data_IF_941676413312
#
_entry.id   IF_941676413312
#
_cell.length_a   1.000
_cell.length_b   1.000
_cell.length_c   1.000
_cell.angle_alpha   90.00
_cell.angle_beta   90.00
_cell.angle_gamma   90.00
#
_symmetry.space_group_name_H-M   'P 1'
#
loop_
_entity.id
_entity.type
_entity.pdbx_description
1 polymer ?
#
# COMPACT_ATOMS: atom_id res chain seq x y z
N UNK A 1 9.94 4.98 -3.77
CA UNK A 1 8.90 3.96 -2.68
C UNK A 1 9.36 4.15 -1.22
N UNK A 2 10.71 4.91 -1.27
CA UNK A 2 11.27 4.46 0.44
C UNK A 2 10.02 6.46 1.33
N UNK A 3 9.56 6.95 0.20
CA UNK A 3 9.11 8.26 1.13
C UNK A 3 7.70 7.96 1.48
N UNK A 4 6.88 7.23 0.50
CA UNK A 4 5.65 6.82 0.50
C UNK A 4 5.71 5.35 1.87
N UNK A 5 6.58 4.78 2.00
CA UNK A 5 6.48 3.46 3.43
C UNK A 5 6.99 4.26 4.25
N UNK A 6 8.37 5.31 4.16
CA UNK A 6 8.19 6.07 5.26
C UNK A 6 7.29 7.02 5.94
N UNK A 7 6.13 7.65 5.12
CA UNK A 7 5.19 8.29 5.19
C UNK A 7 3.94 7.12 6.17
N UNK A 8 3.75 6.03 5.70
CA UNK A 8 2.67 4.92 6.33
C UNK A 8 3.68 4.81 7.23
N UNK A 9 4.64 4.22 7.90
CA UNK A 9 5.19 3.90 9.13
C UNK A 9 5.10 5.19 9.87
N UNK A 10 5.61 6.18 9.63
CA UNK A 10 5.20 7.80 10.46
C UNK A 10 3.27 7.22 10.73
N UNK A 11 3.01 7.00 10.09
CA UNK A 11 1.51 7.64 10.52
C UNK A 11 1.31 6.28 11.45
N UNK A 12 1.51 4.83 11.60
CA UNK A 12 1.12 4.07 12.35
C UNK A 12 0.89 4.01 13.11
N UNK A 13 1.54 5.11 14.04
CA UNK A 13 1.73 5.94 15.14
C UNK A 13 0.10 7.40 15.77
N UNK A 14 -0.62 6.88 14.47
CA UNK A 14 -1.51 7.87 14.49
C UNK A 14 -2.48 7.17 14.37
N UNK A 15 -4.29 7.18 15.23
CA UNK A 15 -4.86 6.62 15.45
C UNK A 15 -5.83 7.21 13.96
N UNK A 16 -6.82 6.20 13.57
CA UNK A 16 -7.70 6.34 12.00
C UNK A 16 -8.59 7.60 12.60
N UNK A 17 -9.12 7.95 14.08
CA UNK A 17 -9.70 9.23 13.72
C UNK A 17 -8.45 10.57 14.10
N UNK A 18 -7.26 10.31 14.13
CA UNK A 18 -6.66 11.52 13.84
C UNK A 18 -6.41 11.83 12.69
N UNK A 19 -5.83 10.65 12.19
CA UNK A 19 -6.16 10.36 10.38
C UNK A 19 -6.80 11.20 9.70
N UNK A 20 -7.70 10.90 9.83
CA UNK A 20 -9.37 11.45 9.36
C UNK A 20 -9.80 12.89 9.26
N UNK A 21 -9.21 13.19 10.91
CA UNK A 21 -8.95 14.75 10.84
C UNK A 21 -8.23 15.26 9.95
N UNK A 22 -7.02 14.66 9.55
CA UNK A 22 -5.73 14.99 8.79
C UNK A 22 -6.45 15.41 7.29
N UNK A 23 -7.57 14.60 6.92
CA UNK A 23 -8.47 14.68 5.81
C UNK A 23 -9.19 15.82 6.07
N UNK A 24 -9.74 16.03 7.18
CA UNK A 24 -10.78 17.23 6.89
C UNK A 24 -9.81 18.85 7.15
N UNK A 25 -8.76 18.63 7.78
CA UNK A 25 -7.89 20.00 7.93
C UNK A 25 -7.11 20.35 6.86
N UNK A 26 -7.14 19.50 5.82
CA UNK A 26 -6.07 19.45 4.47
C UNK A 26 -6.46 20.57 3.71
N UNK A 27 -5.97 21.82 3.14
CA UNK A 27 -5.74 22.82 2.92
C UNK A 27 -6.26 23.20 1.21
N UNK A 28 -7.16 24.28 1.20
CA UNK A 28 -7.99 24.49 -0.47
C UNK A 28 -6.85 23.93 -1.50
N UNK A 29 -5.17 24.57 -1.65
CA UNK A 29 -4.04 23.97 -2.25
C UNK A 29 -4.40 22.49 -2.67
N UNK A 30 -4.41 21.83 -1.55
CA UNK A 30 -3.89 20.13 -0.98
C UNK A 30 -4.85 19.66 -1.63
N UNK A 31 -6.35 20.59 -1.14
CA UNK A 31 -7.45 19.67 -2.03
C UNK A 31 -7.68 19.83 -3.24
N UNK A 32 -7.15 20.52 -3.70
CA UNK A 32 -7.27 20.72 -5.43
C UNK A 32 -6.61 19.66 -6.09
N UNK A 33 -5.16 20.30 -5.60
CA UNK A 33 -4.42 18.89 -6.26
C UNK A 33 -4.72 17.77 -6.28
N UNK A 34 -5.10 17.02 -5.00
CA UNK A 34 -6.12 15.80 -4.75
C UNK A 34 -7.05 15.57 -6.28
N UNK A 35 -7.86 16.90 -6.03
CA UNK A 35 -8.64 16.11 -7.66
C UNK A 35 -8.20 16.69 -8.76
N UNK A 36 -7.47 17.45 -9.21
CA UNK A 36 -6.86 17.24 -10.21
C UNK A 36 -6.20 15.85 -10.75
N UNK A 37 -5.36 15.20 -9.74
CA UNK A 37 -4.62 14.32 -9.59
C UNK A 37 -6.00 12.60 -10.14
N UNK A 38 -7.06 12.86 -9.12
CA UNK A 38 -7.84 11.83 -9.66
C UNK A 38 -8.90 11.92 -10.62
N UNK A 39 -8.82 13.30 -11.41
CA UNK A 39 -9.54 13.67 -12.61
C UNK A 39 -8.02 12.95 -14.20
N UNK A 40 -7.07 13.23 -13.76
CA UNK A 40 -6.28 12.73 -14.62
C UNK A 40 -5.73 11.29 -14.54
N UNK A 41 -6.07 10.45 -13.66
CA UNK A 41 -6.08 9.42 -13.51
C UNK A 41 -7.16 8.50 -13.95
N UNK A 42 -8.00 9.07 -14.05
CA UNK A 42 -9.65 8.99 -15.07
C UNK A 42 -9.06 8.98 -16.15
N UNK A 43 -8.93 9.76 -16.81
CA UNK A 43 -9.02 10.05 -18.09
C UNK A 43 -7.13 9.70 -18.71
N UNK A 44 -6.39 8.64 -17.93
CA UNK A 44 -5.32 8.43 -18.53
C UNK A 44 -4.26 9.49 -19.00
N UNK A 45 -4.27 10.50 -18.12
CA UNK A 45 -3.47 11.26 -18.44
C UNK A 45 -2.21 11.90 -17.46
N UNK A 46 -1.13 12.50 -17.86
CA UNK A 46 0.14 12.93 -16.91
C UNK A 46 -0.55 13.83 -15.90
N UNK A 47 -0.62 13.36 -14.49
CA UNK A 47 -1.11 14.42 -13.30
C UNK A 47 0.21 15.02 -13.24
N UNK A 48 0.12 15.88 -13.03
CA UNK A 48 1.34 16.73 -11.89
C UNK A 48 1.78 15.79 -10.79
N UNK A 49 3.36 16.50 -10.95
CA UNK A 49 4.21 15.78 -9.70
C UNK A 49 3.61 16.33 -8.41
N UNK A 50 3.11 15.67 -7.23
CA UNK A 50 2.57 16.27 -5.84
C UNK A 50 3.81 16.91 -5.30
N UNK A 51 3.95 18.08 -4.56
CA UNK A 51 5.04 18.27 -3.34
C UNK A 51 5.56 17.77 -2.64
N UNK A 52 4.46 17.13 -1.72
CA UNK A 52 4.29 16.11 -0.64
C UNK A 52 3.04 14.89 -0.52
N UNK A 53 3.90 13.71 -0.16
CA UNK A 53 3.30 12.71 0.19
C UNK A 53 1.83 13.21 1.41
N UNK A 54 0.42 12.81 0.46
CA UNK A 54 -0.81 12.85 1.03
C UNK A 54 -1.98 11.80 1.48
N UNK A 55 -2.62 12.06 2.73
CA UNK A 55 -3.43 10.70 2.42
C UNK A 55 -4.60 11.38 1.70
N UNK A 56 -5.43 10.51 1.36
CA UNK A 56 -6.63 10.73 1.09
C UNK A 56 -7.91 9.85 0.81
N UNK A 57 -7.68 8.99 1.55
CA UNK A 57 -8.58 8.21 2.27
C UNK A 57 -8.13 7.50 3.11
N UNK A 58 -9.01 7.23 4.27
CA UNK A 58 -9.02 6.13 4.90
C UNK A 58 -10.14 5.67 5.03
N UNK A 59 -10.07 3.96 4.96
CA UNK A 59 -11.28 2.76 5.05
C UNK A 59 -10.22 2.08 6.02
N UNK A 60 -11.58 1.30 6.79
CA UNK A 60 -11.78 0.35 7.66
C UNK A 60 -11.89 -1.27 7.07
N UNK A 61 -11.32 -1.98 7.52
CA UNK A 61 -12.22 -3.67 7.02
C UNK A 61 -12.14 -4.26 8.35
N UNK A 62 -12.96 -5.13 8.21
CA UNK A 62 -12.40 -6.68 9.15
C UNK A 62 -11.86 -7.69 8.29
N UNK A 63 -10.84 -7.87 8.81
CA UNK A 63 -10.00 -9.29 8.05
C UNK A 63 -10.05 -10.29 9.24
N UNK A 64 -10.02 -11.50 9.00
CA UNK A 64 -10.17 -12.54 10.13
C UNK A 64 -9.05 -13.36 10.00
N UNK A 65 -8.29 -13.49 11.34
CA UNK A 65 -7.08 -14.00 11.70
C UNK A 65 -7.50 -15.05 12.60
N UNK A 66 -7.26 -16.37 12.06
CA UNK A 66 -7.41 -17.60 13.23
C UNK A 66 -8.75 -17.64 13.34
N UNK A 67 -9.52 -17.22 12.97
CA UNK A 67 -11.04 -17.32 13.53
C UNK A 67 -11.72 -16.13 13.99
N UNK A 68 -10.42 -15.06 14.31
CA UNK A 68 -11.09 -13.73 15.14
C UNK A 68 -11.26 -12.97 14.09
N UNK A 69 -12.46 -12.04 13.90
CA UNK A 69 -12.36 -10.39 13.46
C UNK A 69 -11.48 -9.66 13.86
N UNK A 70 -10.98 -9.27 12.96
CA UNK A 70 -9.68 -7.98 13.02
C UNK A 70 -10.10 -6.52 12.53
N UNK A 71 -10.15 -5.50 13.33
CA UNK A 71 -10.50 -4.61 12.48
C UNK A 71 -9.40 -3.69 12.26
N UNK A 72 -9.19 -3.54 11.12
CA UNK A 72 -7.89 -3.01 10.26
C UNK A 72 -8.19 -1.74 9.70
N UNK A 73 -7.05 -0.73 9.29
CA UNK A 73 -7.47 0.51 8.20
C UNK A 73 -6.07 0.79 7.17
N UNK A 74 -6.43 0.74 6.60
CA UNK A 74 -5.88 1.01 5.36
C UNK A 74 -6.10 2.31 5.36
N UNK A 75 -4.94 2.86 4.51
CA UNK A 75 -4.48 4.34 4.48
C UNK A 75 -4.70 4.46 2.99
N UNK A 76 -5.21 5.28 1.73
CA UNK A 76 -4.88 5.57 0.62
C UNK A 76 -3.99 6.75 0.36
N UNK A 77 -2.85 6.87 -0.06
CA UNK A 77 -1.22 7.77 0.15
C UNK A 77 -1.71 7.92 -1.56
N UNK A 78 -1.91 9.55 -1.79
CA UNK A 78 -0.76 10.04 -2.84
C UNK A 78 0.31 10.68 -2.72
N UNK A 79 1.48 9.98 -3.61
CA UNK A 79 2.74 10.42 -3.79
C UNK A 79 3.33 11.24 -4.88
N UNK A 80 4.14 11.72 -4.99
CA UNK A 80 4.76 11.94 -6.17
C UNK A 80 5.33 10.79 -7.58
N UNK A 81 5.92 9.80 -6.69
CA UNK A 81 6.69 8.08 -7.35
C UNK A 81 5.50 7.74 -7.35
N UNK A 82 4.40 7.69 -6.83
CA UNK A 82 3.41 6.46 -6.70
C UNK A 82 2.40 6.05 -8.18
N UNK A 83 2.56 6.78 -9.02
CA UNK A 83 1.84 6.29 -10.63
C UNK A 83 0.60 6.54 -10.01
N UNK A 84 -0.27 4.92 -10.66
CA UNK A 84 -1.40 4.96 -10.41
C UNK A 84 -2.03 3.76 -9.29
N UNK A 85 -0.57 3.45 -8.33
CA UNK A 85 -0.80 2.78 -7.43
C UNK A 85 -1.43 3.39 -5.90
N UNK A 86 -2.31 4.45 -6.33
CA UNK A 86 -3.37 5.27 -5.25
C UNK A 86 -4.78 4.43 -5.38
N UNK A 87 -4.66 2.80 -6.45
CA UNK A 87 -5.80 1.88 -5.51
C UNK A 87 -5.30 0.90 -4.81
N UNK A 88 -3.59 0.70 -3.97
CA UNK A 88 -3.93 -0.27 -3.11
C UNK A 88 -3.53 0.84 -1.93
N UNK A 89 -4.77 0.74 -1.19
CA UNK A 89 -4.56 0.74 0.44
C UNK A 89 -3.72 0.23 1.12
N UNK A 90 -3.33 0.71 2.23
CA UNK A 90 -2.00 0.54 2.90
C UNK A 90 -2.77 -0.14 4.52
N UNK A 91 -2.33 -0.90 4.76
CA UNK A 91 -2.78 -1.45 6.48
C UNK A 91 -2.00 -0.94 7.30
N UNK A 92 -2.18 0.17 8.09
CA UNK A 92 -1.35 0.45 9.53
C UNK A 92 -0.83 -0.55 10.33
N UNK A 93 0.66 -0.39 10.60
CA UNK A 93 1.26 -1.12 11.68
C UNK A 93 0.71 -1.63 12.55
N UNK A 94 -0.14 -0.70 13.36
CA UNK A 94 -0.58 -0.51 15.02
C UNK A 94 -1.53 -1.11 14.59
N UNK A 95 -2.42 -1.46 13.49
CA UNK A 95 -3.41 -2.41 13.57
C UNK A 95 -3.54 -3.43 13.99
N UNK A 96 -2.31 -4.24 13.57
CA UNK A 96 -1.94 -5.67 13.39
C UNK A 96 -0.59 -6.11 14.02
N UNK A 97 -0.77 -7.02 14.67
CA UNK A 97 0.45 -7.48 15.64
C UNK A 97 0.63 -8.95 15.14
N UNK A 98 0.72 -9.17 13.77
CA UNK A 98 0.57 -10.57 12.61
C UNK A 98 0.35 -10.38 11.23
N UNK A 99 0.94 -11.73 10.76
CA UNK A 99 1.16 -11.76 9.63
C UNK A 99 -0.16 -11.79 9.04
N UNK A 100 -1.18 -11.28 7.84
CA UNK A 100 -2.21 -11.20 7.05
C UNK A 100 -2.05 -12.85 6.37
N UNK A 101 -1.00 -12.73 6.51
CA UNK A 101 -1.02 -14.53 5.45
C UNK A 101 -0.74 -15.95 6.15
N UNK A 102 0.16 -15.60 7.21
CA UNK A 102 0.54 -17.06 7.83
C UNK A 102 0.05 -17.13 9.54
N UNK A 103 -0.17 -15.59 9.82
CA UNK A 103 -1.09 -15.09 11.42
C UNK A 103 -0.14 -15.47 12.35
N UNK A 104 1.49 -15.70 11.88
CA UNK A 104 2.12 -15.69 12.92
C UNK A 104 2.65 -14.13 13.88
N UNK A 105 2.60 -14.07 14.78
CA UNK A 105 3.07 -12.69 15.61
C UNK A 105 4.51 -11.87 15.02
N UNK A 106 4.47 -10.75 14.66
CA UNK A 106 5.53 -10.17 14.30
C UNK A 106 6.42 -10.26 15.33
N UNK A 107 7.63 -10.30 15.43
CA UNK A 107 8.62 -10.43 16.69
C UNK A 107 9.25 -9.05 16.75
N UNK A 108 8.81 -8.49 17.92
CA UNK A 108 9.28 -6.71 18.41
C UNK A 108 10.84 -7.14 18.59
N UNK A 109 12.12 -7.42 17.58
CA UNK A 109 13.31 -7.06 18.23
C UNK A 109 14.06 -5.96 18.46
N UNK A 110 15.00 -5.88 18.78
CA UNK A 110 15.94 -4.82 19.22
C UNK A 110 16.99 -4.02 17.84
N UNK A 111 16.63 -4.42 16.24
CA UNK A 111 17.47 -4.10 15.55
C UNK A 111 15.90 -3.43 14.63
N UNK A 112 15.59 -2.24 14.65
CA UNK A 112 14.75 -1.43 13.98
C UNK A 112 13.91 -1.97 12.84
N UNK A 113 13.65 -2.57 12.87
CA UNK A 113 12.21 -3.13 11.51
C UNK A 113 11.49 -4.18 12.60
N UNK A 114 9.99 -3.87 13.11
CA UNK A 114 9.36 -4.90 13.87
C UNK A 114 8.93 -6.03 12.73
N UNK A 115 9.86 -6.63 11.61
CA UNK A 115 9.30 -7.56 11.28
C UNK A 115 8.48 -7.42 9.84
N UNK A 116 8.01 -6.44 9.96
CA UNK A 116 6.42 -6.08 9.87
C UNK A 116 6.85 -5.52 8.10
N UNK A 117 6.43 -6.50 6.96
CA UNK A 117 6.49 -5.34 5.69
C UNK A 117 5.12 -5.60 4.86
N UNK A 118 4.97 -4.32 4.16
CA UNK A 118 4.05 -4.66 3.07
C UNK A 118 3.78 -5.07 1.94
N UNK A 119 2.98 -5.96 1.50
CA UNK A 119 3.05 -5.98 0.45
C UNK A 119 2.38 -5.21 -0.82
N UNK A 120 3.33 -4.45 -1.81
CA UNK A 120 3.00 -3.78 -2.53
C UNK A 120 1.97 -3.51 -3.56
N UNK A 121 1.86 -5.06 -3.61
CA UNK A 121 0.43 -4.96 -4.49
C UNK A 121 -1.05 -4.48 -4.15
N UNK A 122 -1.07 -5.83 -2.42
CA UNK A 122 -2.25 -5.63 -1.74
C UNK A 122 -2.19 -4.58 -0.67
N UNK A 123 -1.37 -3.81 -0.09
CA UNK A 123 -1.32 -3.48 0.89
C UNK A 123 -1.20 -4.20 2.40
N UNK A 124 -1.09 -5.09 2.34
CA UNK A 124 -1.79 -6.41 4.18
C UNK A 124 -0.19 -6.32 4.65
N UNK A 125 0.02 -6.13 5.62
CA UNK A 125 1.15 -6.38 6.63
C UNK A 125 1.22 -7.94 6.13
N UNK A 126 2.44 -8.56 5.97
CA UNK A 126 3.26 -9.77 5.93
C UNK A 126 4.45 -9.77 7.06
N UNK A 127 5.18 -10.54 6.73
CA UNK A 127 6.37 -11.38 7.35
C UNK A 127 7.30 -11.49 5.70
N UNK A 128 8.68 -11.82 6.62
CA UNK A 128 9.67 -12.15 5.15
C UNK A 128 9.29 -13.48 4.70
N UNK A 129 8.97 -14.49 5.31
CA UNK A 129 8.58 -15.74 4.84
C UNK A 129 7.94 -15.69 4.24
N UNK A 130 6.50 -14.72 4.46
CA UNK A 130 5.00 -14.32 3.22
C UNK A 130 5.28 -13.78 2.56
N UNK A 131 6.58 -12.94 1.93
CA UNK A 131 6.80 -11.64 1.13
C UNK A 131 8.22 -11.94 0.47
N UNK A 132 8.47 -12.73 0.69
CA UNK A 132 9.93 -12.96 -0.51
C UNK A 132 9.80 -13.12 -2.16
N UNK A 133 9.13 -12.75 -2.64
CA UNK A 133 9.10 -12.94 -4.17
C UNK A 133 9.18 -11.15 -3.96
N UNK A 134 9.45 -10.72 -5.49
CA UNK A 134 9.69 -9.98 -5.94
C UNK A 134 9.11 -9.39 -7.57
N UNK A 135 8.33 -8.78 -7.86
CA UNK A 135 7.54 -8.63 -9.28
C UNK A 135 7.13 -7.20 -9.33
N UNK A 136 7.63 -6.82 -10.93
CA UNK A 136 6.87 -5.50 -11.75
C UNK A 136 5.14 -5.45 -11.17
N UNK A 137 4.55 -4.76 -10.50
CA UNK A 137 3.63 -4.50 -10.32
C UNK A 137 2.76 -3.27 -11.47
N UNK A 138 2.03 -3.38 -12.27
CA UNK A 138 1.76 -2.39 -13.33
C UNK A 138 1.95 -1.03 -12.67
N UNK A 139 0.81 -0.80 -11.74
CA UNK A 139 1.08 0.41 -11.38
C UNK A 139 2.42 1.45 -10.78
N UNK A 140 2.94 0.73 -10.27
CA UNK A 140 4.53 0.55 -9.79
C UNK A 140 5.75 0.40 -10.87
N UNK A 141 5.45 0.06 -12.13
CA UNK A 141 6.33 -0.30 -13.02
C UNK A 141 7.74 0.62 -13.23
N UNK A 142 7.54 1.72 -12.88
CA UNK A 142 8.76 3.00 -12.82
C UNK A 142 9.22 2.76 -11.59
N UNK A 143 9.37 1.31 -11.16
CA UNK A 143 10.13 1.14 -9.60
C UNK A 143 10.97 -0.48 -9.26
N UNK A 144 10.74 -1.07 -11.18
CA UNK A 144 11.10 -2.53 -11.19
C UNK A 144 10.17 -2.82 -10.55
N UNK A 145 11.10 -4.51 -9.98
CA UNK A 145 10.87 -5.81 -8.89
C UNK A 145 10.44 -5.35 -7.66
N UNK A 146 9.09 -5.35 -7.13
CA UNK A 146 8.57 -5.01 -5.53
C UNK A 146 8.22 -5.67 -5.07
N UNK A 147 8.68 -5.65 -3.78
CA UNK A 147 8.13 -6.55 -2.68
C UNK A 147 6.33 -7.40 -2.11
N UNK A 148 6.14 -8.56 -3.08
CA UNK A 148 4.94 -8.88 -2.80
C UNK A 148 4.35 -10.09 -1.58
N UNK A 149 3.37 -10.40 -1.36
CA UNK A 149 3.25 -11.42 -0.69
C UNK A 149 3.10 -12.35 -1.41
N UNK A 150 3.23 -13.68 -1.29
CA UNK A 150 3.06 -15.18 -1.29
C UNK A 150 1.31 -14.97 -2.35
N UNK A 151 0.61 -14.99 -1.89
CA UNK A 151 -0.99 -14.46 -2.18
C UNK A 151 -1.01 -13.80 -3.33
N UNK A 152 -0.52 -12.67 -2.99
CA UNK A 152 -0.49 -11.67 -4.91
C UNK A 152 0.67 -12.33 -5.60
N UNK A 153 1.76 -13.21 -5.42
CA UNK A 153 3.01 -13.29 -6.32
C UNK A 153 2.63 -14.72 -6.81
N UNK A 154 1.37 -15.48 -6.37
CA UNK A 154 0.92 -16.81 -7.23
C UNK A 154 -0.69 -16.59 -7.55
N UNK A 155 -0.84 -15.36 -7.91
CA UNK A 155 -1.98 -15.06 -8.93
C UNK A 155 -3.25 -15.02 -7.97
N UNK A 156 -3.41 -15.04 -6.50
CA UNK A 156 -4.85 -14.60 -6.16
C UNK A 156 -4.98 -13.28 -6.08
N UNK A 157 -5.80 -13.09 -7.36
CA UNK A 157 -6.64 -11.28 -7.53
C UNK A 157 -6.37 -10.67 -6.58
N UNK A 158 -5.79 -9.50 -6.74
CA UNK A 158 -5.76 -8.07 -8.02
C UNK A 158 -4.52 -7.30 -7.45
N UNK A 159 -3.32 -7.59 -8.19
CA UNK A 159 -2.69 -6.50 -8.89
C UNK A 159 -1.84 -7.17 -9.84
N UNK A 160 -1.82 -7.25 -11.19
CA UNK A 160 -1.27 -7.76 -11.89
C UNK A 160 -0.12 -7.75 -11.81
N UNK A 161 0.94 -8.52 -11.31
CA UNK A 161 2.14 -9.31 -10.78
C UNK A 161 2.07 -9.94 -12.17
N UNK A 162 2.89 -9.54 -13.06
CA UNK A 162 3.70 -10.13 -14.57
C UNK A 162 5.01 -10.69 -13.38
N UNK A 163 4.59 -12.33 -13.03
CA UNK A 163 5.64 -13.11 -13.16
C UNK A 163 5.63 -13.60 -14.64
N UNK A 164 6.59 -12.67 -15.50
CA UNK A 164 7.23 -13.45 -16.46
C UNK A 164 6.67 -14.42 -17.26
N UNK A 165 5.60 -13.11 -18.24
CA UNK A 165 5.09 -13.92 -19.66
C UNK A 165 6.15 -13.16 -20.38
N UNK A 166 6.78 -13.73 -20.78
CA UNK A 166 8.03 -14.01 -22.14
C UNK A 166 6.89 -13.71 -22.49
N UNK A 167 7.55 -12.37 -23.64
CA UNK A 167 7.65 -12.01 -24.99
C UNK A 167 7.05 -13.94 -25.94
N UNK A 168 6.03 -13.81 -26.07
CA UNK A 168 5.28 -15.12 -26.74
C UNK A 168 4.30 -14.35 -27.98
N UNK A 169 5.37 -14.01 -29.43
CA UNK A 169 5.04 -13.72 -30.74
C UNK A 169 3.41 -13.99 -31.34
N UNK A 170 2.96 -13.13 -31.64
CA UNK A 170 2.09 -12.91 -32.94
C UNK A 170 1.17 -14.67 -32.77
N UNK A 171 -0.15 -15.00 -32.48
CA UNK A 171 -1.13 -15.70 -33.81
C UNK A 171 -2.40 -14.84 -33.45
#
# INVERSE_FOLDING_TARGET
MAEHERFIKKMSAKTAASLRNSLTSMTGKKKDEVKSYRRASIQGSTAPALSEPSVIAVRFEYVTIKGRRRKCHRVFVLAADSGECVKVGWVLNDDMDCCMVCHNLFYDGMISSSGKHHCRACGNLVCSACSDNHVVVCELMTLGAVRVCNQCFFGQEIVYAHANDHLGTMV
#
